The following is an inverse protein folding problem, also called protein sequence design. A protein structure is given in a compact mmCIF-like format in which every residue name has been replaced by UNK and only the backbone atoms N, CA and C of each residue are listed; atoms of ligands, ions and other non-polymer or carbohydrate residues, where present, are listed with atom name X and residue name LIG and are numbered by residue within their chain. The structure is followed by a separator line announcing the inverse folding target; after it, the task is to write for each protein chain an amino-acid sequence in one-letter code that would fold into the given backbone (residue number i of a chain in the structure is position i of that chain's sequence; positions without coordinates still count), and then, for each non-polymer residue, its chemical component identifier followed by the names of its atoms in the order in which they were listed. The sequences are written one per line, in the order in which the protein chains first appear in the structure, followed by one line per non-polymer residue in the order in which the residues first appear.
data_IF_818430095999
#
_entry.id   IF_818430095999
#
_cell.length_a   1.000
_cell.length_b   1.000
_cell.length_c   1.000
_cell.angle_alpha   90.00
_cell.angle_beta   90.00
_cell.angle_gamma   90.00
#
_symmetry.space_group_name_H-M   'P 1'
#
loop_
_entity.id
_entity.type
_entity.pdbx_description
1 polymer ?
#
# COMPACT_ATOMS: atom_id res chain seq x y z
N UNK A 1 8.80 -45.14 21.75
CA UNK A 1 7.78 -45.54 20.39
C UNK A 1 8.03 -44.25 19.51
N UNK A 2 9.29 -44.08 18.52
CA UNK A 2 9.69 -42.95 17.63
C UNK A 2 9.58 -43.71 16.60
N UNK A 3 8.36 -42.45 15.76
CA UNK A 3 8.36 -42.86 14.28
C UNK A 3 8.65 -41.87 13.50
N UNK A 4 10.32 -42.18 12.78
CA UNK A 4 10.82 -41.23 12.03
C UNK A 4 10.59 -41.94 10.81
N UNK A 5 9.92 -40.99 9.39
CA UNK A 5 9.44 -40.74 7.99
C UNK A 5 9.80 -39.94 7.46
N UNK A 6 10.89 -40.24 5.79
CA UNK A 6 11.92 -39.25 5.46
C UNK A 6 11.67 -38.74 4.13
N UNK A 7 11.94 -37.57 3.99
CA UNK A 7 12.29 -37.38 2.32
C UNK A 7 11.46 -36.53 1.28
N UNK A 8 11.80 -35.53 0.94
CA UNK A 8 11.36 -35.42 -0.47
C UNK A 8 12.99 -34.79 -1.18
N UNK A 9 13.45 -35.30 -2.22
CA UNK A 9 14.64 -34.72 -2.44
C UNK A 9 14.67 -33.96 -3.49
N UNK A 10 15.57 -32.37 -3.32
CA UNK A 10 15.61 -30.99 -4.05
C UNK A 10 15.69 -31.78 -5.60
N UNK A 11 15.41 -30.94 -6.46
CA UNK A 11 15.70 -31.20 -8.19
C UNK A 11 17.09 -30.37 -8.17
N UNK A 12 17.42 -31.05 -9.27
CA UNK A 12 18.94 -30.81 -10.07
C UNK A 12 19.34 -29.35 -10.40
N UNK A 13 18.06 -28.18 -9.83
CA UNK A 13 18.22 -26.69 -10.31
C UNK A 13 18.75 -25.73 -9.27
N UNK A 14 19.03 -26.82 -7.69
CA UNK A 14 19.36 -26.41 -6.50
C UNK A 14 20.28 -26.29 -6.06
N UNK A 15 21.31 -27.24 -6.78
CA UNK A 15 22.37 -27.45 -7.00
C UNK A 15 23.21 -26.94 -7.70
N UNK A 16 22.94 -25.71 -8.40
CA UNK A 16 23.83 -24.81 -9.27
C UNK A 16 24.16 -23.31 -8.04
N UNK A 17 22.88 -23.00 -7.55
CA UNK A 17 23.32 -22.23 -6.13
C UNK A 17 24.22 -22.44 -4.80
N UNK A 18 23.53 -23.40 -4.88
CA UNK A 18 25.14 -24.05 -3.52
C UNK A 18 26.32 -24.34 -3.65
N UNK A 19 26.75 -24.68 -4.94
CA UNK A 19 27.70 -24.34 -6.17
C UNK A 19 28.76 -24.00 -5.90
N UNK A 20 28.09 -22.24 -5.93
CA UNK A 20 28.67 -20.84 -5.79
C UNK A 20 28.66 -20.30 -4.60
N UNK A 21 28.68 -21.11 -3.68
CA UNK A 21 28.25 -20.32 -2.23
C UNK A 21 29.89 -21.68 -1.25
N UNK A 22 30.17 -22.76 -1.73
CA UNK A 22 31.24 -23.10 -1.54
C UNK A 22 32.47 -22.90 -1.55
N UNK A 23 33.22 -22.19 -2.35
CA UNK A 23 34.05 -21.69 -2.86
C UNK A 23 34.79 -20.20 -2.19
N UNK A 24 34.11 -19.91 -1.05
CA UNK A 24 34.62 -18.89 -0.06
C UNK A 24 34.57 -19.49 1.36
N UNK A 25 35.68 -20.03 1.86
CA UNK A 25 36.03 -20.22 3.52
C UNK A 25 35.88 -19.48 4.30
N UNK A 26 35.70 -18.81 4.90
CA UNK A 26 34.94 -17.73 6.11
C UNK A 26 33.80 -17.56 6.50
N UNK A 27 33.89 -18.18 7.84
CA UNK A 27 32.57 -17.57 8.96
C UNK A 27 32.43 -16.38 8.44
N UNK A 28 31.42 -15.89 7.84
CA UNK A 28 30.50 -14.56 8.06
C UNK A 28 29.09 -15.23 7.89
N UNK A 29 28.75 -14.70 9.80
CA UNK A 29 27.54 -14.00 9.91
C UNK A 29 26.42 -14.63 9.24
N UNK A 30 25.83 -15.52 9.78
CA UNK A 30 24.11 -15.55 9.33
C UNK A 30 22.98 -14.86 9.81
N UNK A 31 23.31 -13.83 9.00
CA UNK A 31 22.53 -12.52 9.52
C UNK A 31 22.20 -11.83 8.73
N UNK A 32 21.37 -11.79 7.53
CA UNK A 32 20.75 -11.33 6.40
C UNK A 32 20.47 -12.10 5.28
N UNK A 33 19.00 -12.87 5.69
CA UNK A 33 18.60 -13.52 4.69
C UNK A 33 17.28 -14.23 5.29
N UNK A 34 16.94 -13.95 6.12
CA UNK A 34 15.37 -14.51 6.81
C UNK A 34 14.49 -13.05 6.90
N UNK A 35 13.18 -13.62 6.16
CA UNK A 35 12.08 -12.62 5.92
C UNK A 35 12.29 -11.72 4.79
N UNK A 36 12.69 -11.71 3.94
CA UNK A 36 12.04 -10.57 2.90
C UNK A 36 11.26 -11.64 2.25
N UNK A 37 10.97 -12.82 2.09
CA UNK A 37 9.68 -13.09 1.79
C UNK A 37 8.47 -13.09 3.11
N UNK A 38 8.14 -11.68 2.75
CA UNK A 38 7.07 -11.67 3.68
C UNK A 38 5.62 -12.39 2.62
N UNK A 39 5.41 -13.79 2.78
CA UNK A 39 4.68 -14.45 2.15
C UNK A 39 3.70 -14.17 2.09
N UNK A 40 2.69 -13.24 1.29
CA UNK A 40 1.41 -12.92 1.22
C UNK A 40 0.67 -13.63 1.32
N UNK A 41 0.14 -13.75 2.09
CA UNK A 41 -0.79 -14.72 2.72
C UNK A 41 -2.22 -14.36 2.14
N UNK A 42 -2.86 -15.37 1.50
CA UNK A 42 -3.79 -16.05 0.12
C UNK A 42 -4.87 -14.72 0.72
N UNK A 43 -5.43 -13.50 0.47
CA UNK A 43 -6.17 -12.55 0.54
C UNK A 43 -7.35 -13.21 0.68
N UNK A 44 -8.07 -12.66 1.67
CA UNK A 44 -9.35 -13.31 2.58
C UNK A 44 -10.22 -12.73 1.81
N UNK A 45 -10.80 -13.46 1.12
CA UNK A 45 -12.32 -13.23 0.10
C UNK A 45 -13.84 -12.89 0.84
N UNK A 46 -13.58 -13.40 2.36
CA UNK A 46 -15.35 -13.71 2.68
C UNK A 46 -15.33 -12.97 4.21
N UNK A 47 -14.59 -11.86 4.14
CA UNK A 47 -14.58 -10.55 4.85
C UNK A 47 -15.49 -9.26 4.76
N UNK A 48 -16.41 -9.45 6.09
CA UNK A 48 -17.33 -7.99 6.12
C UNK A 48 -17.00 -6.98 5.65
N UNK A 49 -16.44 -6.25 5.86
CA UNK A 49 -15.96 -5.19 5.04
C UNK A 49 -14.69 -5.70 3.29
N UNK A 50 -14.95 -4.56 2.46
CA UNK A 50 -14.37 -4.52 1.15
C UNK A 50 -12.88 -3.38 1.89
N UNK A 51 -11.58 -3.57 1.33
CA UNK A 51 -10.87 -2.83 1.72
C UNK A 51 -10.13 -2.06 0.46
N UNK A 52 -10.23 -1.14 0.42
CA UNK A 52 -9.43 0.02 -0.91
C UNK A 52 -8.55 0.54 -0.50
N UNK A 53 -7.40 1.12 -1.61
CA UNK A 53 -6.72 2.00 -1.07
C UNK A 53 -7.14 3.14 -2.55
N UNK A 54 -7.01 4.04 -2.15
CA UNK A 54 -7.15 5.13 -3.25
C UNK A 54 -5.56 6.26 -2.98
N UNK A 55 -5.33 6.40 -3.89
CA UNK A 55 -4.20 6.52 -4.61
C UNK A 55 -3.83 8.49 -5.10
N UNK A 56 -3.86 9.25 -4.72
CA UNK A 56 -3.84 10.55 -5.15
C UNK A 56 -2.47 11.43 -5.68
N UNK A 57 -2.56 11.68 -6.57
CA UNK A 57 -1.56 12.77 -7.48
C UNK A 57 -1.68 13.89 -6.18
N UNK A 58 -0.42 14.88 -5.56
CA UNK A 58 -0.98 15.41 -5.05
C UNK A 58 -0.64 17.61 -6.08
N UNK A 59 -1.44 18.06 -5.79
CA UNK A 59 -1.51 19.54 -6.72
C UNK A 59 0.03 20.10 -6.83
N UNK A 60 0.49 20.82 -7.59
CA UNK A 60 1.27 21.47 -7.64
C UNK A 60 2.83 21.00 -7.03
N UNK A 61 2.51 19.55 -6.89
CA UNK A 61 4.28 18.73 -6.44
C UNK A 61 5.80 19.14 -7.40
N UNK A 62 5.86 20.23 -7.54
CA UNK A 62 7.29 20.69 -8.34
C UNK A 62 8.66 19.57 -7.74
N UNK A 63 9.25 19.71 -7.96
CA UNK A 63 10.49 19.13 -7.94
C UNK A 63 11.20 20.10 -6.84
N UNK A 64 11.16 21.40 -7.06
CA UNK A 64 11.14 22.16 -5.82
C UNK A 64 11.10 21.81 -4.57
N UNK A 65 9.55 21.46 -4.27
CA UNK A 65 8.63 21.27 -3.20
C UNK A 65 9.52 19.77 -2.45
N UNK A 66 9.67 18.91 -3.57
CA UNK A 66 10.41 17.93 -2.79
C UNK A 66 11.77 18.02 -2.30
N UNK A 67 12.40 19.32 -2.76
CA UNK A 67 14.23 19.55 -2.80
C UNK A 67 13.89 20.10 -1.30
N UNK A 68 12.91 21.00 -1.27
CA UNK A 68 12.77 21.80 0.13
C UNK A 68 12.50 21.68 1.45
N UNK A 69 11.37 19.80 1.23
CA UNK A 69 11.05 18.96 2.26
C UNK A 69 12.41 18.03 2.46
N UNK A 70 13.31 18.10 1.69
CA UNK A 70 14.54 17.19 1.64
C UNK A 70 15.80 18.33 2.23
N UNK A 71 15.78 19.46 1.97
CA UNK A 71 16.96 20.48 2.55
C UNK A 71 17.27 20.23 3.77
N UNK A 72 18.49 20.04 4.05
CA UNK A 72 19.14 19.43 5.42
C UNK A 72 19.68 17.98 5.76
N UNK A 73 19.59 17.51 5.07
CA UNK A 73 19.62 15.48 4.89
C UNK A 73 20.75 15.55 3.82
N UNK A 74 21.10 14.45 3.65
CA UNK A 74 21.99 13.67 2.88
C UNK A 74 21.65 13.17 1.81
N UNK A 75 21.31 13.99 0.58
CA UNK A 75 20.28 13.55 -0.55
C UNK A 75 20.94 13.33 -1.83
N UNK A 76 22.16 12.93 -1.43
CA UNK A 76 22.62 12.27 -2.52
C UNK A 76 22.15 11.14 -3.48
N UNK A 77 20.56 10.30 -2.33
CA UNK A 77 19.99 9.38 -3.46
C UNK A 77 19.33 9.89 -3.94
N UNK A 78 18.66 11.30 -3.49
CA UNK A 78 16.90 11.69 -3.74
C UNK A 78 17.41 12.77 -5.68
N UNK A 79 18.36 13.13 -5.84
CA UNK A 79 18.71 13.71 -6.98
C UNK A 79 18.97 13.04 -8.12
N UNK A 80 19.77 11.99 -8.12
CA UNK A 80 20.01 10.95 -8.96
C UNK A 80 19.11 10.09 -9.73
N UNK A 81 17.92 10.02 -9.03
CA UNK A 81 16.46 9.53 -9.44
C UNK A 81 15.40 9.87 -10.60
N UNK A 82 16.03 11.83 -9.95
CA UNK A 82 14.52 12.75 -10.94
C UNK A 82 15.09 12.86 -12.57
N UNK A 83 16.72 12.19 -13.06
CA UNK A 83 17.02 12.80 -14.27
C UNK A 83 16.96 11.14 -14.90
N UNK A 84 16.73 10.10 -14.47
CA UNK A 84 17.32 8.98 -15.21
C UNK A 84 16.01 7.36 -15.53
N UNK A 85 14.92 7.79 -14.53
CA UNK A 85 13.43 6.66 -14.78
C UNK A 85 12.84 7.08 -15.84
N UNK A 86 12.97 6.53 -16.95
CA UNK A 86 12.00 6.88 -18.12
C UNK A 86 11.39 5.78 -18.58
N UNK A 87 10.98 4.82 -17.64
CA UNK A 87 10.63 3.61 -17.94
C UNK A 87 9.42 2.53 -17.50
N UNK A 88 8.76 3.41 -16.71
CA UNK A 88 7.45 2.90 -16.55
C UNK A 88 5.93 3.52 -17.39
N UNK A 89 6.05 2.51 -18.46
CA UNK A 89 4.90 3.48 -19.10
C UNK A 89 3.25 2.64 -18.58
N UNK A 90 2.65 3.74 -18.23
CA UNK A 90 1.73 3.34 -18.03
C UNK A 90 0.39 3.23 -19.21
N UNK A 91 -0.41 1.84 -19.27
CA UNK A 91 -1.46 1.86 -20.10
C UNK A 91 -2.49 3.14 -20.21
N UNK A 92 -2.12 3.95 -20.59
CA UNK A 92 -3.32 4.84 -21.45
C UNK A 92 -2.91 6.67 -21.00
N UNK A 93 -1.83 6.74 -20.37
CA UNK A 93 -1.09 8.16 -19.88
C UNK A 93 -0.57 8.69 -20.50
N UNK A 94 -0.04 9.73 -21.49
CA UNK A 94 0.85 10.61 -21.57
C UNK A 94 1.90 10.74 -21.10
N UNK A 95 3.18 10.41 -21.00
CA UNK A 95 4.72 9.47 -20.74
C UNK A 95 5.31 10.64 -19.90
N UNK A 96 5.26 11.72 -20.16
CA UNK A 96 5.41 12.92 -19.63
C UNK A 96 5.71 13.56 -18.49
N UNK A 97 4.30 12.73 -17.19
CA UNK A 97 4.40 13.30 -16.11
C UNK A 97 4.82 12.72 -14.65
N UNK A 98 5.45 11.48 -15.02
CA UNK A 98 6.20 10.39 -14.17
C UNK A 98 7.18 10.40 -13.66
N UNK A 99 8.35 11.37 -13.39
CA UNK A 99 9.58 11.07 -12.54
C UNK A 99 9.80 12.13 -11.61
N UNK A 100 8.94 13.18 -11.36
CA UNK A 100 8.50 13.35 -9.94
C UNK A 100 7.27 14.42 -8.85
N UNK A 101 6.42 12.84 -9.31
CA UNK A 101 5.08 13.42 -8.33
C UNK A 101 5.36 12.76 -7.09
N UNK A 102 4.39 13.38 -6.44
CA UNK A 102 4.40 13.05 -5.06
C UNK A 102 2.84 12.41 -5.28
N UNK A 103 2.65 11.40 -4.60
CA UNK A 103 1.68 10.41 -4.80
C UNK A 103 1.00 10.77 -2.78
N UNK A 104 -0.29 10.68 -2.57
CA UNK A 104 -1.08 10.43 -1.08
C UNK A 104 -2.01 9.49 -1.09
N UNK A 105 -1.73 8.70 -0.36
CA UNK A 105 -2.48 7.61 -0.34
C UNK A 105 -3.30 7.53 1.10
N UNK A 106 -4.87 6.57 0.86
CA UNK A 106 -5.55 6.89 1.95
C UNK A 106 -6.05 5.57 1.94
N UNK A 107 -6.61 4.41 2.96
CA UNK A 107 -7.28 3.47 2.75
C UNK A 107 -8.91 3.74 3.29
N UNK A 108 -9.48 3.33 2.63
CA UNK A 108 -11.23 3.34 2.63
C UNK A 108 -11.66 2.06 2.66
N UNK A 109 -12.17 1.79 4.10
CA UNK A 109 -12.90 0.00 4.14
C UNK A 109 -14.70 0.53 3.95
N UNK A 110 -15.07 -0.05 3.11
CA UNK A 110 -16.43 -0.10 2.99
C UNK A 110 -17.33 -1.01 3.52
N UNK A 111 -18.25 -1.09 4.35
CA UNK A 111 -19.33 -2.85 4.50
C UNK A 111 -19.83 -3.32 3.15
N UNK A 112 -19.66 -4.74 3.17
CA UNK A 112 -20.11 -5.50 2.15
C UNK A 112 -21.09 -5.03 1.63
N UNK A 113 -21.98 -5.13 3.04
CA UNK A 113 -23.57 -5.11 2.72
C UNK A 113 -24.29 -3.32 1.70
N UNK A 114 -23.34 -2.72 2.09
CA UNK A 114 -23.06 -1.63 1.37
C UNK A 114 -23.21 -1.33 -0.48
N UNK A 115 -23.18 -3.11 -0.68
CA UNK A 115 -22.62 -2.70 -2.14
C UNK A 115 -23.69 -3.96 -2.35
N UNK A 116 -24.61 -3.81 -3.77
CA UNK A 116 -25.18 -4.78 -4.08
C UNK A 116 -25.14 -6.26 -4.64
N UNK A 117 -25.73 -6.93 -5.04
CA UNK A 117 -25.05 -8.64 -5.38
C UNK A 117 -24.34 -8.38 -6.90
N UNK A 118 -24.58 -7.49 -7.29
CA UNK A 118 -23.95 -7.51 -8.62
C UNK A 118 -22.46 -7.34 -8.35
N UNK A 119 -22.38 -5.79 -7.69
CA UNK A 119 -20.72 -5.45 -7.05
C UNK A 119 -19.72 -5.97 -6.29
N UNK A 120 -20.70 -7.00 -5.71
CA UNK A 120 -19.75 -7.55 -4.58
C UNK A 120 -19.56 -8.79 -5.41
N UNK A 121 -20.11 -9.05 -6.29
CA UNK A 121 -19.71 -10.39 -7.04
C UNK A 121 -18.26 -9.82 -7.90
N UNK A 122 -18.43 -8.54 -8.56
CA UNK A 122 -17.66 -8.37 -9.44
C UNK A 122 -16.29 -8.16 -8.53
N UNK A 123 -16.44 -7.37 -7.08
CA UNK A 123 -15.59 -7.36 -6.20
C UNK A 123 -14.49 -8.68 -6.56
N UNK A 124 -15.49 -9.38 -5.71
CA UNK A 124 -14.87 -10.93 -4.92
C UNK A 124 -14.42 -11.57 -6.40
N UNK A 125 -14.72 -11.55 -7.64
CA UNK A 125 -13.77 -11.80 -9.27
C UNK A 125 -12.74 -10.97 -9.09
N UNK A 126 -12.68 -9.67 -8.91
CA UNK A 126 -11.34 -9.01 -8.69
C UNK A 126 -10.22 -9.32 -7.77
N UNK A 127 -10.77 -9.62 -6.10
CA UNK A 127 -9.99 -10.36 -5.46
C UNK A 127 -9.29 -11.86 -5.74
N UNK A 128 -10.00 -12.73 -6.61
CA UNK A 128 -10.18 -13.80 -6.24
C UNK A 128 -8.40 -14.32 -7.18
N UNK A 129 -7.77 -15.03 -6.45
CA UNK A 129 -6.37 -15.41 -6.83
C UNK A 129 -5.70 -14.40 -6.95
N UNK A 130 -5.97 -12.87 -6.06
CA UNK A 130 -4.72 -12.02 -6.03
C UNK A 130 -3.95 -11.89 -4.94
N UNK A 131 -2.66 -11.85 -5.20
CA UNK A 131 -1.46 -11.38 -4.07
C UNK A 131 -1.65 -10.32 -3.64
N UNK A 132 -1.65 -9.19 -4.00
CA UNK A 132 -1.41 -7.89 -3.68
C UNK A 132 -2.60 -6.95 -4.00
N UNK A 133 -3.06 -6.46 -4.91
CA UNK A 133 -4.03 -5.05 -5.15
C UNK A 133 -4.30 -5.38 -6.67
N UNK A 134 -5.35 -4.83 -7.39
CA UNK A 134 -5.81 -5.00 -8.51
C UNK A 134 -6.30 -3.14 -8.95
N UNK A 135 -6.48 -2.65 -9.71
CA UNK A 135 -6.60 -1.07 -9.83
C UNK A 135 -8.64 -1.74 -10.17
N UNK A 136 -9.29 -0.80 -9.56
CA UNK A 136 -10.64 -0.77 -10.57
C UNK A 136 -10.59 0.40 -11.39
N UNK A 137 -11.26 -0.06 -12.60
CA UNK A 137 -11.85 0.97 -13.78
C UNK A 137 -12.84 2.06 -13.46
N UNK A 138 -11.75 3.70 -13.45
CA UNK A 138 -12.33 4.73 -13.04
C UNK A 138 -14.09 4.71 -13.32
N UNK A 139 -14.62 4.51 -14.70
CA UNK A 139 -15.82 4.34 -14.67
C UNK A 139 -16.75 3.67 -14.06
N UNK A 140 -16.43 2.64 -13.47
CA UNK A 140 -17.13 1.26 -12.65
C UNK A 140 -17.00 1.87 -11.46
N UNK A 141 -15.99 2.73 -10.66
CA UNK A 141 -16.10 3.10 -8.87
C UNK A 141 -16.89 4.16 -9.10
N UNK A 142 -16.95 4.93 -10.29
CA UNK A 142 -16.99 6.38 -10.51
C UNK A 142 -18.91 6.88 -10.88
N UNK A 143 -18.88 5.71 -11.90
CA UNK A 143 -20.18 6.17 -12.12
C UNK A 143 -21.11 5.03 -12.59
N UNK A 144 -20.92 3.87 -11.69
CA UNK A 144 -21.20 2.68 -11.27
C UNK A 144 -22.69 2.80 -10.44
N UNK A 145 -23.93 2.76 -10.33
CA UNK A 145 -24.73 2.91 -9.49
C UNK A 145 -24.33 1.91 -8.30
N UNK A 146 -24.26 0.57 -9.02
CA UNK A 146 -23.90 -0.61 -8.09
C UNK A 146 -22.81 -0.06 -6.61
N UNK A 147 -21.94 0.63 -7.06
CA UNK A 147 -20.45 0.83 -6.50
C UNK A 147 -20.88 2.64 -5.65
N UNK A 148 -21.77 3.33 -6.48
CA UNK A 148 -21.79 4.67 -5.75
C UNK A 148 -22.52 4.45 -4.52
N UNK A 149 -23.27 3.92 -4.24
CA UNK A 149 -23.99 3.94 -2.98
C UNK A 149 -23.53 3.63 -2.28
N UNK A 150 -22.11 2.81 -1.73
CA UNK A 150 -21.52 1.97 -1.17
C UNK A 150 -21.04 3.40 -0.19
N UNK A 151 -21.57 3.33 1.14
CA UNK A 151 -21.17 4.53 1.86
C UNK A 151 -19.68 3.65 2.85
N UNK A 152 -18.74 4.18 2.60
CA UNK A 152 -17.41 4.02 3.28
C UNK A 152 -17.34 4.89 4.44
N UNK A 153 -16.02 3.94 5.07
CA UNK A 153 -15.35 5.10 6.03
C UNK A 153 -13.40 5.06 5.50
N UNK A 154 -13.12 6.10 5.65
CA UNK A 154 -11.78 6.38 4.70
C UNK A 154 -10.63 6.86 6.08
N UNK A 155 -9.57 6.57 6.12
CA UNK A 155 -8.16 6.43 7.00
C UNK A 155 -7.56 7.23 5.90
N UNK A 156 -6.83 8.91 6.30
CA UNK A 156 -6.34 9.68 5.75
C UNK A 156 -5.08 9.89 7.07
N UNK A 157 -3.54 10.28 6.71
CA UNK A 157 -2.79 10.70 7.22
C UNK A 157 -2.02 11.47 6.91
N UNK A 158 -1.88 13.03 7.40
CA UNK A 158 -1.78 13.84 6.78
C UNK A 158 -1.11 15.31 8.20
N UNK A 159 -0.27 15.91 7.71
CA UNK A 159 0.36 17.07 8.98
C UNK A 159 -1.26 18.26 9.17
N UNK A 160 -0.80 18.37 10.50
CA UNK A 160 -1.74 19.39 11.35
C UNK A 160 -2.39 17.82 12.11
N UNK A 161 -3.37 17.37 11.84
CA UNK A 161 -4.57 16.52 12.83
C UNK A 161 -4.53 15.20 12.74
N UNK A 162 -3.07 14.89 12.19
CA UNK A 162 -2.65 13.41 12.30
C UNK A 162 -3.75 12.35 11.54
N UNK A 163 -4.11 11.67 12.04
CA UNK A 163 -5.26 10.31 11.24
C UNK A 163 -6.74 11.26 11.27
N UNK A 164 -7.01 11.51 10.41
CA UNK A 164 -8.42 11.43 10.27
C UNK A 164 -9.59 10.75 9.10
N UNK A 165 -10.42 9.96 10.08
CA UNK A 165 -11.33 9.04 9.82
C UNK A 165 -13.06 10.05 9.11
N UNK A 166 -12.94 9.51 8.41
CA UNK A 166 -14.37 9.90 7.60
C UNK A 166 -15.51 9.44 6.70
N UNK A 167 -16.25 10.12 6.30
CA UNK A 167 -17.05 9.16 5.97
C UNK A 167 -17.54 9.74 4.17
N UNK A 168 -17.43 8.67 3.29
CA UNK A 168 -17.67 9.12 2.07
C UNK A 168 -18.08 7.75 1.11
N UNK A 169 -19.12 8.16 -0.05
CA UNK A 169 -19.51 7.17 -0.77
C UNK A 169 -17.94 6.96 -1.49
N UNK A 170 -17.54 5.43 -2.29
CA UNK A 170 -17.17 4.91 -2.73
C UNK A 170 -16.60 5.69 -4.25
N UNK A 171 -17.82 6.50 -4.70
CA UNK A 171 -17.43 7.58 -6.09
C UNK A 171 -17.39 8.30 -5.92
N UNK A 172 -17.29 8.93 -4.33
CA UNK A 172 -16.30 10.09 -3.77
C UNK A 172 -15.47 10.56 -4.40
N UNK A 173 -14.92 10.63 -5.19
CA UNK A 173 -13.17 11.55 -5.32
C UNK A 173 -13.54 12.60 -4.28
N UNK A 174 -12.86 12.05 -3.08
CA UNK A 174 -12.81 12.95 -1.75
C UNK A 174 -11.47 12.56 -0.94
N UNK A 175 -10.22 13.48 -0.66
CA UNK A 175 -9.15 13.23 0.34
C UNK A 175 -9.18 13.89 1.54
N UNK A 176 -8.49 13.15 2.34
CA UNK A 176 -8.45 13.83 3.66
C UNK A 176 -7.81 15.17 3.83
N UNK A 177 -6.91 15.21 2.83
CA UNK A 177 -5.80 16.58 2.21
C UNK A 177 -6.22 17.43 1.73
N UNK A 178 -6.28 18.59 1.77
CA UNK A 178 -6.40 20.04 0.94
C UNK A 178 -5.72 19.73 -0.03
N UNK A 179 -4.57 19.62 -0.23
CA UNK A 179 -3.84 19.33 -1.77
C UNK A 179 -3.80 18.42 -2.93
N UNK A 180 -4.61 17.31 -2.45
CA UNK A 180 -4.73 15.90 -3.39
C UNK A 180 -5.66 16.67 -4.44
N UNK A 181 -5.27 16.75 -5.84
CA UNK A 181 -5.82 16.52 -6.73
C UNK A 181 -7.27 15.53 -6.88
N UNK A 182 -8.20 16.14 -7.11
CA UNK A 182 -9.10 14.88 -7.18
C UNK A 182 -9.47 14.47 -8.65
N UNK A 183 -9.01 15.21 -9.40
CA UNK A 183 -9.46 14.43 -10.84
C UNK A 183 -8.49 13.44 -11.12
N UNK A 184 -7.40 13.58 -10.73
CA UNK A 184 -6.17 12.41 -10.50
C UNK A 184 -6.48 11.33 -9.36
N UNK A 185 -7.45 10.47 -9.02
CA UNK A 185 -7.52 9.48 -8.27
C UNK A 185 -7.58 8.28 -9.22
N UNK A 186 -7.08 7.22 -8.39
CA UNK A 186 -7.12 5.83 -8.71
C UNK A 186 -7.54 4.96 -7.54
N UNK A 187 -8.50 3.77 -7.78
CA UNK A 187 -9.02 3.24 -6.42
C UNK A 187 -8.34 1.91 -7.06
N UNK A 188 -7.79 1.07 -5.67
CA UNK A 188 -7.40 -0.35 -5.88
C UNK A 188 -8.25 -0.98 -5.02
N UNK A 189 -8.90 -2.10 -5.48
CA UNK A 189 -9.10 -2.92 -4.47
C UNK A 189 -7.94 -3.82 -3.89
N UNK A 190 -7.90 -4.20 -2.49
CA UNK A 190 -6.93 -5.04 -1.57
C UNK A 190 -7.31 -6.32 -1.06
N UNK A 191 -8.58 -6.54 -1.04
CA UNK A 191 -9.48 -7.73 -0.78
C UNK A 191 -10.57 -7.25 0.11
N UNK A 192 -10.49 -7.93 1.50
CA UNK A 192 -11.62 -8.31 2.10
C UNK A 192 -10.42 -8.03 3.78
N UNK A 193 -11.77 -7.64 4.58
CA UNK A 193 -11.52 -7.77 6.19
C UNK A 193 -12.74 -8.14 7.31
N UNK A 194 -12.24 -8.63 8.34
CA UNK A 194 -13.74 -8.35 9.26
C UNK A 194 -13.58 -7.11 10.11
N UNK A 195 -12.47 -6.42 9.54
CA UNK A 195 -11.90 -4.91 10.65
C UNK A 195 -12.62 -3.90 10.21
N UNK A 196 -13.69 -3.00 10.84
CA UNK A 196 -13.96 -1.47 9.97
C UNK A 196 -12.95 -0.76 10.14
N UNK A 197 -13.41 0.30 9.68
CA UNK A 197 -12.15 1.42 9.79
C UNK A 197 -11.89 2.32 11.05
N UNK A 198 -13.09 1.85 12.05
CA UNK A 198 -12.74 2.55 13.33
C UNK A 198 -11.61 1.48 14.29
N UNK A 199 -12.12 0.44 13.60
CA UNK A 199 -11.26 -0.61 14.26
C UNK A 199 -9.73 -0.82 14.32
N UNK A 200 -9.49 -0.40 12.69
CA UNK A 200 -8.42 -0.31 12.28
C UNK A 200 -7.38 1.04 12.92
N UNK A 201 -8.50 1.63 12.80
CA UNK A 201 -7.79 3.21 13.50
C UNK A 201 -7.37 2.73 14.71
N UNK A 202 -8.53 2.19 15.35
CA UNK A 202 -7.74 1.89 17.01
C UNK A 202 -6.39 0.86 17.25
N UNK A 203 -6.39 -0.08 16.23
CA UNK A 203 -5.20 -1.04 15.82
C UNK A 203 -4.00 -0.47 15.19
N UNK A 204 -3.97 0.60 14.47
CA UNK A 204 -2.84 1.06 14.15
C UNK A 204 -2.26 2.03 15.38
N UNK A 205 -2.64 2.60 16.35
CA UNK A 205 -3.10 3.78 17.08
C UNK A 205 -2.81 2.84 18.81
N UNK A 206 -2.62 1.50 18.87
CA UNK A 206 -2.90 0.82 20.09
C UNK A 206 -1.00 1.25 20.49
N UNK A 207 -1.10 1.22 21.98
CA UNK A 207 0.09 1.48 22.89
C UNK A 207 0.85 2.58 22.13
N UNK A 208 2.27 2.31 22.15
CA UNK A 208 2.82 3.66 21.41
C UNK A 208 3.22 4.08 19.82
N UNK A 209 2.17 3.09 19.62
CA UNK A 209 1.78 3.87 18.42
C UNK A 209 1.06 5.27 18.24
N UNK A 210 0.09 5.30 18.98
CA UNK A 210 -0.95 6.60 18.64
C UNK A 210 0.00 7.88 18.83
N UNK A 211 1.13 8.24 19.45
CA UNK A 211 1.56 9.64 18.92
C UNK A 211 2.68 9.44 17.71
N UNK A 212 3.18 8.47 17.57
CA UNK A 212 3.57 8.21 15.93
C UNK A 212 3.04 8.57 14.86
N UNK A 213 1.67 8.68 14.97
CA UNK A 213 0.77 8.61 13.75
C UNK A 213 -0.14 10.80 14.73
N UNK A 214 0.32 11.01 15.44
CA UNK A 214 0.34 12.59 15.24
C UNK A 214 0.69 13.26 14.40
N UNK A 215 -0.16 14.25 13.74
CA UNK A 215 0.39 14.94 12.67
C UNK A 215 1.41 16.07 13.33
N UNK A 216 2.16 15.99 14.37
CA UNK A 216 3.34 17.01 14.61
C UNK A 216 4.73 16.10 14.33
N UNK A 217 4.14 14.55 14.42
CA UNK A 217 4.96 13.61 14.15
C UNK A 217 5.13 13.27 12.35
N UNK A 218 4.66 14.05 11.69
CA UNK A 218 4.24 13.90 9.95
C UNK A 218 5.71 13.80 9.72
N UNK A 219 6.10 13.35 8.75
CA UNK A 219 7.50 13.61 7.52
C UNK A 219 7.48 12.86 6.61
N UNK A 220 7.62 13.51 5.60
CA UNK A 220 7.12 13.76 4.42
C UNK A 220 7.89 12.34 3.60
N UNK A 221 9.24 11.74 4.20
CA UNK A 221 10.00 10.38 3.83
C UNK A 221 9.53 9.84 4.56
N UNK A 222 9.79 9.98 5.86
CA UNK A 222 9.53 8.72 6.72
C UNK A 222 8.20 8.13 7.58
N UNK A 223 7.44 9.13 7.88
CA UNK A 223 6.25 9.18 8.70
C UNK A 223 5.58 9.42 8.22
N UNK A 224 5.03 9.46 6.68
CA UNK A 224 4.18 10.18 5.74
C UNK A 224 3.08 8.84 5.52
N UNK A 225 1.83 9.38 4.95
CA UNK A 225 0.73 8.89 4.25
C UNK A 225 0.89 7.28 3.91
N UNK A 226 1.66 7.24 2.75
CA UNK A 226 2.27 5.84 2.05
C UNK A 226 2.53 5.31 2.90
N UNK A 227 3.80 5.33 3.97
CA UNK A 227 3.94 4.76 5.40
C UNK A 227 2.75 4.15 6.54
N UNK A 228 2.26 5.31 6.33
CA UNK A 228 0.87 4.50 6.95
C UNK A 228 -0.34 3.92 6.53
N UNK A 229 -0.88 3.90 5.06
CA UNK A 229 -1.49 3.32 4.23
C UNK A 229 -0.66 1.76 4.42
N UNK A 230 0.39 1.89 4.38
CA UNK A 230 1.11 0.20 4.41
C UNK A 230 1.28 -0.40 5.71
N UNK A 231 1.04 0.56 6.67
CA UNK A 231 1.02 0.18 8.33
C UNK A 231 -0.32 -0.19 8.52
N UNK A 232 -1.40 0.32 7.95
CA UNK A 232 -2.77 -0.35 8.34
C UNK A 232 -3.32 -1.44 7.15
N UNK A 233 -2.55 -1.89 6.14
CA UNK A 233 -2.76 -2.18 5.04
C UNK A 233 -2.02 -3.73 5.76
N UNK A 234 -1.01 -3.78 6.31
CA UNK A 234 -0.21 -4.75 7.30
C UNK A 234 -1.04 -5.35 8.57
N UNK A 235 -0.85 -4.05 9.13
CA UNK A 235 -1.02 -4.60 10.79
C UNK A 235 -2.05 -4.54 11.32
N UNK A 236 -3.28 -3.30 10.60
CA UNK A 236 -4.67 -3.71 10.77
C UNK A 236 -5.37 -4.58 10.09
N UNK A 237 -5.21 -4.54 9.12
CA UNK A 237 -6.07 -5.52 8.09
C UNK A 237 -5.47 -7.33 7.80
N UNK A 238 -4.48 -7.23 8.02
CA UNK A 238 -3.81 -8.46 7.64
C UNK A 238 -3.35 -8.61 6.19
N UNK A 239 -3.57 -7.43 5.72
CA UNK A 239 -3.51 -7.54 3.74
C UNK A 239 -1.99 -6.95 3.28
N UNK A 240 -1.93 -7.33 2.07
CA UNK A 240 -0.53 -6.78 1.33
C UNK A 240 -0.32 -4.89 1.88
N UNK A 241 1.19 -4.97 2.05
CA UNK A 241 1.59 -3.68 1.81
C UNK A 241 2.51 -2.56 0.81
N UNK A 242 2.26 -4.09 0.00
CA UNK A 242 2.58 -3.54 -1.72
C UNK A 242 1.85 -2.25 -2.06
N UNK A 243 2.34 -0.87 -2.48
CA UNK A 243 2.01 -0.29 -2.88
C UNK A 243 1.95 0.09 -4.88
N UNK A 244 0.97 0.57 -5.36
CA UNK A 244 0.89 0.57 -6.70
C UNK A 244 1.72 2.15 -7.04
N UNK A 245 2.87 1.16 -7.32
CA UNK A 245 4.22 1.92 -8.20
C UNK A 245 4.35 3.73 -8.30
N UNK A 246 3.56 4.08 -6.92
CA UNK A 246 4.01 5.66 -6.77
C UNK A 246 5.23 5.87 -6.41
N UNK A 247 6.13 5.41 -6.88
CA UNK A 247 7.76 6.17 -7.05
C UNK A 247 8.48 6.34 -5.53
N UNK A 248 9.29 7.02 -5.05
CA UNK A 248 9.81 6.96 -4.16
C UNK A 248 9.32 7.18 -2.67
N UNK A 249 8.02 7.71 -3.15
CA UNK A 249 7.15 7.62 -2.30
C UNK A 249 6.47 6.65 -1.64
N UNK A 250 7.10 5.13 -1.60
CA UNK A 250 6.90 4.24 -1.30
C UNK A 250 8.24 3.14 -1.02
N UNK A 251 9.17 3.74 -0.72
CA UNK A 251 10.50 3.11 -0.48
C UNK A 251 10.52 3.00 1.29
N UNK A 252 9.54 2.77 1.94
CA UNK A 252 9.28 1.99 3.54
C UNK A 252 8.99 0.84 3.34
N UNK A 253 9.29 -0.19 3.78
CA UNK A 253 8.66 -1.42 4.09
C UNK A 253 8.50 -1.33 5.54
N UNK A 254 7.06 -2.22 5.84
CA UNK A 254 6.76 -2.30 7.56
C UNK A 254 6.95 -3.67 7.56
N UNK A 255 8.59 -3.87 8.71
CA UNK A 255 8.70 -4.76 9.00
C UNK A 255 8.16 -5.68 10.51
N UNK A 256 7.39 -4.90 11.28
CA UNK A 256 6.55 -5.52 12.07
C UNK A 256 5.36 -4.48 12.55
N UNK A 257 4.80 -5.86 12.73
CA UNK A 257 3.19 -5.20 12.89
C UNK A 257 3.18 -6.04 14.91
#
# INVERSE_FOLDING_TARGET
STTMTCIRAPSALELCVAALLCLQGGAVRQVLLEDVSGAAEEIKTNGAYFVFLEVYMLKKSTLADIIGAARGKNIAGLVQLGVGSSGASWAGGNSSEASGALYHTEVTICPRSGFDAYAQRFLEQQIKSMWHYRALDKIWWQESTDAADAVCQTLSFGGGDGISLFRKRLSEARSGIYNADLERVWKYVYGTSDTSAKEARGNVTKDKCRDYWSGENYHPVKRNCNFFSKTVLRCALGLSQSLPNIGISSTRLVWSC
#
